data_IF_744078840609
#
_entry.id   IF_744078840609
#
_cell.length_a   1.000
_cell.length_b   1.000
_cell.length_c   1.000
_cell.angle_alpha   90.00
_cell.angle_beta   90.00
_cell.angle_gamma   90.00
#
_symmetry.space_group_name_H-M   'P 1'
#
loop_
_entity.id
_entity.type
_entity.pdbx_description
1 polymer ?
#
# COMPACT_ATOMS: atom_id res chain seq x y z
N UNK A 1 31.02 -27.93 61.43
CA UNK A 1 31.13 -26.07 61.08
C UNK A 1 29.30 -25.68 61.56
N UNK A 2 29.86 -25.61 62.93
CA UNK A 2 28.68 -25.01 63.60
C UNK A 2 28.19 -23.52 63.03
N UNK A 3 27.34 -23.06 62.70
CA UNK A 3 27.02 -21.53 61.98
C UNK A 3 27.09 -21.07 63.72
N UNK A 4 27.88 -20.14 64.16
CA UNK A 4 27.44 -19.14 65.08
C UNK A 4 25.83 -18.47 65.21
N UNK A 5 25.61 -18.57 66.53
CA UNK A 5 24.23 -17.33 66.07
C UNK A 5 25.18 -16.00 65.84
N UNK A 6 24.10 -15.21 65.22
CA UNK A 6 23.94 -13.92 65.21
C UNK A 6 24.72 -13.11 66.05
N UNK A 7 24.26 -13.18 67.21
CA UNK A 7 24.99 -12.19 68.43
C UNK A 7 26.43 -12.70 68.70
N UNK A 8 26.79 -13.89 68.31
CA UNK A 8 28.27 -14.21 68.33
C UNK A 8 29.10 -13.73 67.62
N UNK A 9 28.44 -13.85 66.17
CA UNK A 9 29.05 -12.73 65.09
C UNK A 9 29.19 -11.52 65.23
N UNK A 10 28.39 -10.53 66.10
CA UNK A 10 28.01 -9.48 66.17
C UNK A 10 28.92 -9.03 67.93
N UNK A 11 29.36 -10.27 68.31
CA UNK A 11 30.12 -9.74 69.71
C UNK A 11 31.02 -8.76 69.72
N UNK A 12 31.92 -8.97 68.75
CA UNK A 12 32.74 -8.27 68.61
C UNK A 12 32.86 -6.72 68.70
N UNK A 13 31.54 -6.52 67.44
CA UNK A 13 30.97 -5.01 67.40
C UNK A 13 30.77 -4.70 68.23
N UNK A 14 29.78 -5.61 68.75
CA UNK A 14 28.86 -4.55 70.60
C UNK A 14 29.82 -4.29 71.17
N UNK A 15 31.16 -4.82 71.01
CA UNK A 15 32.41 -4.66 72.41
C UNK A 15 32.85 -3.28 72.05
N UNK A 16 33.16 -3.03 70.56
CA UNK A 16 33.67 -2.12 70.28
C UNK A 16 32.59 -0.89 70.58
N UNK A 17 31.88 -1.04 70.28
CA UNK A 17 30.45 0.02 70.15
C UNK A 17 30.36 0.71 71.76
N UNK A 18 30.96 -0.32 73.00
CA UNK A 18 31.51 -0.03 74.30
C UNK A 18 32.04 1.24 74.36
N UNK A 19 33.34 1.42 73.68
CA UNK A 19 33.93 2.44 73.69
C UNK A 19 33.39 3.89 73.19
N UNK A 20 32.19 4.07 72.67
CA UNK A 20 31.78 5.16 71.99
C UNK A 20 31.27 5.94 72.85
N UNK A 21 31.43 7.10 73.31
CA UNK A 21 30.90 8.22 74.92
C UNK A 21 29.51 8.58 73.97
N UNK A 22 29.42 8.66 75.89
CA UNK A 22 27.51 8.91 75.73
C UNK A 22 27.29 10.24 74.84
N UNK A 23 28.22 11.37 74.44
CA UNK A 23 28.01 12.46 73.47
C UNK A 23 27.90 12.06 72.14
N UNK A 24 28.57 11.38 72.02
CA UNK A 24 28.74 10.64 70.37
C UNK A 24 27.55 9.88 70.45
N UNK A 25 26.79 9.48 71.06
CA UNK A 25 25.56 8.57 71.16
C UNK A 25 24.05 9.67 71.64
N UNK A 26 24.30 10.89 71.98
CA UNK A 26 23.59 11.83 72.24
C UNK A 26 23.58 12.50 70.56
N UNK A 27 24.74 12.25 69.61
CA UNK A 27 24.90 12.82 68.54
C UNK A 27 24.29 12.19 67.19
N UNK A 28 23.83 11.18 67.32
CA UNK A 28 23.18 10.04 66.56
C UNK A 28 22.51 11.04 66.08
N UNK A 29 22.14 11.27 64.63
CA UNK A 29 21.30 12.14 63.83
C UNK A 29 19.83 10.84 63.90
N UNK A 30 18.69 11.31 64.30
CA UNK A 30 17.69 10.79 63.81
C UNK A 30 17.30 10.56 62.22
N UNK A 31 16.82 9.57 61.54
CA UNK A 31 16.89 9.12 60.26
C UNK A 31 15.90 10.12 59.90
N UNK A 32 15.96 11.46 59.57
CA UNK A 32 15.15 12.31 58.65
C UNK A 32 14.95 11.76 57.41
N UNK A 33 13.85 12.24 57.00
CA UNK A 33 13.27 11.42 55.97
C UNK A 33 13.81 11.71 54.58
N UNK A 34 14.91 10.66 54.51
CA UNK A 34 16.50 10.84 53.32
C UNK A 34 15.51 10.70 52.07
N UNK A 35 14.08 10.12 52.10
CA UNK A 35 13.59 9.81 50.87
C UNK A 35 12.35 11.24 50.35
N UNK A 36 12.51 12.43 51.35
CA UNK A 36 11.48 13.60 50.64
C UNK A 36 9.99 13.26 50.68
N UNK A 37 9.89 12.20 51.75
CA UNK A 37 8.42 11.51 51.03
C UNK A 37 6.60 12.49 51.42
N UNK A 38 7.35 13.43 52.31
CA UNK A 38 6.08 14.52 52.98
C UNK A 38 6.37 15.71 52.49
N UNK A 39 7.60 15.75 51.30
CA UNK A 39 7.25 16.68 50.98
C UNK A 39 7.19 16.52 49.60
N UNK A 40 7.05 15.37 48.84
CA UNK A 40 6.64 15.22 47.75
C UNK A 40 4.76 15.54 47.23
N UNK A 41 4.10 15.24 48.14
CA UNK A 41 2.75 15.18 47.79
C UNK A 41 2.24 16.20 49.00
N UNK A 42 2.02 18.05 48.32
CA UNK A 42 0.76 18.16 47.74
C UNK A 42 0.44 19.30 47.00
N UNK A 43 0.56 18.58 45.57
CA UNK A 43 0.29 19.24 44.49
C UNK A 43 -1.46 18.90 44.15
N UNK A 44 -2.31 19.11 44.78
CA UNK A 44 -4.04 18.48 44.13
C UNK A 44 -4.19 18.93 42.49
N UNK A 45 -3.66 17.63 41.89
CA UNK A 45 -3.83 17.57 40.32
C UNK A 45 -5.00 18.80 40.14
N UNK A 46 -4.69 19.75 39.46
CA UNK A 46 -5.76 21.08 39.19
C UNK A 46 -6.11 20.80 37.71
N UNK A 47 -6.98 19.74 37.18
CA UNK A 47 -7.48 19.56 36.12
C UNK A 47 -7.89 20.53 35.30
N UNK A 48 -7.44 21.32 34.76
CA UNK A 48 -7.33 22.71 33.73
C UNK A 48 -8.23 22.01 32.34
N UNK A 49 -8.85 22.03 31.90
CA UNK A 49 -9.36 21.43 30.45
C UNK A 49 -7.89 22.11 29.47
N UNK A 50 -7.68 21.16 28.68
CA UNK A 50 -6.80 21.56 27.82
C UNK A 50 -6.72 22.69 26.60
N UNK A 51 -6.47 23.62 26.43
CA UNK A 51 -7.04 24.48 25.22
C UNK A 51 -6.62 23.63 23.64
N UNK A 52 -7.69 24.05 22.58
CA UNK A 52 -7.51 23.44 22.10
C UNK A 52 -6.12 23.91 20.97
N UNK A 53 -5.77 24.38 20.97
CA UNK A 53 -4.17 24.56 20.69
C UNK A 53 -3.13 23.70 20.51
N UNK A 54 -3.48 23.26 21.74
CA UNK A 54 -2.30 21.21 22.17
C UNK A 54 -2.71 20.42 21.11
N UNK A 55 -4.08 20.67 20.72
CA UNK A 55 -4.73 19.92 20.22
C UNK A 55 -4.56 19.47 18.65
N UNK A 56 -4.54 21.21 18.31
CA UNK A 56 -3.96 21.68 16.75
C UNK A 56 -2.05 21.64 17.14
N UNK A 57 -1.64 21.68 17.75
CA UNK A 57 -0.38 21.39 17.84
C UNK A 57 0.35 19.65 17.83
N UNK A 58 -0.80 19.13 18.68
CA UNK A 58 -0.78 17.62 18.28
C UNK A 58 -0.93 17.00 16.77
N UNK A 59 -2.15 17.66 16.22
CA UNK A 59 -2.25 17.80 14.55
C UNK A 59 -1.20 18.08 13.82
N UNK A 60 -0.41 18.98 14.48
CA UNK A 60 0.92 19.71 13.50
C UNK A 60 2.04 18.60 14.16
N UNK A 61 2.25 18.46 14.74
CA UNK A 61 3.65 17.07 15.65
C UNK A 61 3.41 16.19 14.69
N UNK A 62 2.43 15.64 14.38
CA UNK A 62 2.36 14.30 12.84
C UNK A 62 2.98 15.07 11.66
N UNK A 63 2.84 16.36 11.69
CA UNK A 63 3.00 16.87 10.08
C UNK A 63 4.80 17.81 10.05
N UNK A 64 5.22 17.69 11.77
CA UNK A 64 6.62 18.33 11.63
C UNK A 64 7.57 17.23 11.89
N UNK A 65 7.47 16.19 11.01
CA UNK A 65 8.52 14.61 10.96
C UNK A 65 9.23 15.42 9.51
N UNK A 66 9.53 15.83 8.82
CA UNK A 66 10.26 15.75 7.40
C UNK A 66 11.12 17.59 7.06
N UNK A 67 11.25 18.33 8.31
CA UNK A 67 12.18 19.42 8.13
C UNK A 67 13.77 19.16 9.42
N UNK A 68 14.92 18.61 8.75
CA UNK A 68 16.00 18.47 9.12
C UNK A 68 16.93 20.09 9.22
N UNK A 69 16.68 20.64 10.25
CA UNK A 69 17.66 21.62 10.21
C UNK A 69 19.00 20.99 10.27
N UNK A 70 20.02 22.02 9.40
CA UNK A 70 21.65 21.11 9.51
C UNK A 70 22.69 22.02 10.60
N UNK A 71 22.10 22.45 11.20
CA UNK A 71 22.92 23.50 12.23
C UNK A 71 22.98 23.23 13.22
N UNK A 72 23.43 22.17 13.61
CA UNK A 72 23.31 21.76 15.68
C UNK A 72 24.86 20.88 15.83
N UNK A 73 26.33 21.49 15.29
CA UNK A 73 27.44 20.83 15.90
C UNK A 73 27.44 21.43 17.13
N UNK A 74 27.32 20.82 18.46
CA UNK A 74 28.18 20.25 19.60
C UNK A 74 27.52 19.99 20.70
N UNK A 75 28.22 18.61 21.11
CA UNK A 75 28.45 18.19 22.29
C UNK A 75 27.00 18.23 23.43
N UNK A 76 27.08 16.71 23.76
CA UNK A 76 26.34 16.07 24.87
C UNK A 76 26.99 14.47 24.81
N UNK A 77 27.63 13.96 26.00
CA UNK A 77 27.46 12.85 26.57
C UNK A 77 26.73 12.70 27.57
N UNK A 78 25.67 11.63 27.51
CA UNK A 78 24.88 10.57 28.24
C UNK A 78 24.93 9.45 28.53
N UNK A 79 25.74 8.34 29.60
CA UNK A 79 25.40 7.16 29.80
C UNK A 79 24.40 6.79 30.06
N UNK A 80 23.66 5.62 29.60
CA UNK A 80 22.47 4.69 29.45
C UNK A 80 23.27 3.34 30.08
N UNK A 81 23.39 2.89 31.34
CA UNK A 81 23.33 1.78 31.69
C UNK A 81 22.14 0.77 31.97
N UNK A 82 22.29 -0.70 31.22
CA UNK A 82 21.33 -1.31 31.74
C UNK A 82 22.06 -2.62 31.30
N UNK A 83 22.02 -3.86 32.19
CA UNK A 83 22.56 -4.62 32.36
C UNK A 83 21.64 -5.80 31.49
N UNK A 84 22.36 -6.69 30.92
CA UNK A 84 21.24 -8.16 30.64
C UNK A 84 21.81 -9.33 31.15
N UNK A 85 21.02 -9.68 32.33
CA UNK A 85 21.27 -10.92 32.89
C UNK A 85 21.71 -12.70 32.07
N UNK A 86 23.08 -13.30 31.99
CA UNK A 86 22.77 -14.15 31.58
C UNK A 86 22.57 -15.33 32.66
N UNK A 87 21.25 -16.13 32.31
CA UNK A 87 20.96 -17.87 32.66
C UNK A 87 21.80 -18.78 31.74
N UNK A 88 22.32 -19.67 32.67
CA UNK A 88 22.00 -20.94 32.34
C UNK A 88 22.21 -21.51 31.38
N UNK A 89 23.21 -22.50 31.16
CA UNK A 89 23.55 -23.94 30.19
C UNK A 89 24.39 -23.57 29.25
N UNK A 90 24.87 -24.75 28.45
CA UNK A 90 25.30 -26.62 29.00
C UNK A 90 25.90 -26.69 28.00
N UNK A 91 27.08 -27.39 27.89
CA UNK A 91 28.27 -27.58 27.15
C UNK A 91 27.85 -28.18 25.58
N UNK A 92 29.09 -27.93 24.88
CA UNK A 92 29.58 -28.87 24.21
C UNK A 92 31.30 -28.86 24.04
N UNK A 93 31.82 -29.82 24.63
CA UNK A 93 32.74 -30.42 24.39
C UNK A 93 32.93 -31.13 22.37
N UNK A 94 34.35 -30.86 21.87
CA UNK A 94 34.56 -31.65 21.19
C UNK A 94 36.32 -30.99 20.95
N UNK A 95 37.26 -32.16 21.36
CA UNK A 95 38.53 -32.47 21.69
C UNK A 95 39.00 -33.26 19.82
N UNK A 96 40.00 -32.37 19.30
CA UNK A 96 40.75 -33.03 18.30
C UNK A 96 42.39 -32.59 18.20
N UNK A 97 43.21 -33.33 18.48
CA UNK A 97 44.53 -33.79 17.80
C UNK A 97 45.49 -32.59 18.38
N UNK A 98 46.01 -33.46 19.19
CA UNK A 98 47.65 -32.88 19.62
C UNK A 98 48.42 -32.70 18.37
N UNK A 99 49.28 -31.90 18.35
CA UNK A 99 50.80 -31.50 17.69
C UNK A 99 51.87 -31.40 18.83
N UNK A 100 52.79 -32.36 18.99
CA UNK A 100 53.73 -31.73 20.43
C UNK A 100 54.85 -31.79 19.41
N UNK A 101 56.09 -30.94 19.40
CA UNK A 101 57.15 -30.48 18.95
C UNK A 101 57.61 -29.69 19.87
N UNK A 102 58.71 -30.52 20.62
CA UNK A 102 59.96 -30.20 21.18
C UNK A 102 61.06 -29.28 20.82
N UNK A 103 61.58 -28.48 21.18
CA UNK A 103 63.01 -28.22 21.35
C UNK A 103 63.73 -27.94 19.90
N UNK A 104 64.15 -26.32 19.42
CA UNK A 104 65.75 -26.06 19.87
C UNK A 104 65.73 -24.71 19.13
N UNK A 105 66.98 -24.09 19.82
CA UNK A 105 67.85 -22.68 19.66
C UNK A 105 67.44 -21.61 18.79
N UNK A 106 67.47 -20.22 19.63
CA UNK A 106 68.01 -19.61 19.36
C UNK A 106 68.23 -18.70 17.41
N UNK A 107 67.73 -17.91 17.67
CA UNK A 107 67.91 -16.41 16.22
C UNK A 107 68.07 -15.17 16.97
N UNK A 108 68.62 -14.61 16.64
CA UNK A 108 68.99 -13.06 17.71
C UNK A 108 67.71 -12.26 16.41
N UNK A 109 67.01 -11.52 17.32
CA UNK A 109 66.52 -10.40 16.62
C UNK A 109 66.43 -8.88 18.05
N UNK A 110 67.00 -7.96 17.22
CA UNK A 110 67.81 -6.32 18.25
C UNK A 110 66.74 -5.69 18.86
N UNK A 111 66.39 -5.63 20.23
CA UNK A 111 66.94 -4.60 20.76
C UNK A 111 64.96 -3.84 20.58
N UNK A 112 64.37 -3.83 21.68
CA UNK A 112 63.69 -3.16 22.61
C UNK A 112 63.80 -3.31 23.96
N UNK A 113 65.17 -2.96 24.72
CA UNK A 113 65.31 -3.22 26.45
C UNK A 113 64.30 -1.51 26.93
N UNK A 114 63.17 -1.83 27.11
CA UNK A 114 62.34 -1.15 28.07
C UNK A 114 62.33 -1.37 29.34
N UNK A 115 63.28 -1.09 30.22
CA UNK A 115 63.21 -1.56 31.92
C UNK A 115 61.47 -1.37 32.16
N UNK A 116 61.03 -2.27 32.79
CA UNK A 116 59.98 -2.15 33.54
C UNK A 116 60.38 -2.66 35.11
N UNK A 117 60.73 -0.77 35.38
CA UNK A 117 61.17 -0.64 36.82
C UNK A 117 59.26 -0.76 37.34
N UNK A 118 59.59 -1.64 38.61
CA UNK A 118 58.25 -1.86 39.51
C UNK A 118 58.52 -0.83 40.34
N UNK A 119 57.62 -0.19 39.47
CA UNK A 119 56.76 0.73 40.22
C UNK A 119 55.49 0.10 40.40
N UNK A 120 54.68 0.49 41.80
CA UNK A 120 53.32 0.12 41.90
C UNK A 120 52.38 1.18 41.44
N UNK A 121 50.91 0.20 41.20
CA UNK A 121 50.09 1.20 40.28
C UNK A 121 50.32 1.25 38.74
N UNK A 122 49.89 0.33 37.91
CA UNK A 122 49.66 0.36 36.79
C UNK A 122 48.24 -0.82 36.64
N UNK A 123 47.51 0.10 37.13
CA UNK A 123 45.64 -1.06 36.43
C UNK A 123 46.05 -1.64 35.42
N UNK A 124 45.98 -2.86 35.64
CA UNK A 124 45.89 -3.53 34.26
C UNK A 124 44.67 -3.83 33.66
N UNK A 125 44.20 -3.33 32.65
CA UNK A 125 42.86 -3.47 32.18
C UNK A 125 42.31 -4.37 31.45
N UNK A 126 42.74 -5.28 32.26
CA UNK A 126 42.17 -6.67 31.39
C UNK A 126 40.75 -7.30 30.70
N UNK A 127 40.02 -5.91 30.58
CA UNK A 127 38.65 -5.90 29.13
C UNK A 127 39.67 -5.13 28.36
N UNK A 128 40.52 -4.19 28.13
CA UNK A 128 41.45 -3.80 27.06
C UNK A 128 41.49 -4.60 26.18
N UNK A 129 42.94 -5.84 27.30
CA UNK A 129 43.03 -7.05 26.62
C UNK A 129 42.58 -7.47 25.90
N UNK A 130 40.79 -8.34 26.45
CA UNK A 130 39.87 -8.70 25.91
C UNK A 130 39.34 -8.18 24.88
N UNK A 131 39.49 -6.95 24.92
CA UNK A 131 38.70 -6.49 23.56
C UNK A 131 39.64 -6.63 22.01
N UNK A 132 40.45 -5.55 22.96
CA UNK A 132 41.78 -5.87 21.55
C UNK A 132 41.80 -7.38 21.07
N UNK A 133 42.21 -8.75 21.89
CA UNK A 133 42.00 -9.81 21.59
C UNK A 133 40.46 -10.58 20.54
N UNK A 134 39.66 -9.28 21.06
CA UNK A 134 38.30 -9.99 20.43
C UNK A 134 38.26 -9.35 18.89
N UNK A 135 38.71 -7.97 18.81
CA UNK A 135 38.73 -7.16 17.23
C UNK A 135 39.99 -8.33 16.87
N UNK A 136 40.86 -8.59 17.12
CA UNK A 136 42.26 -9.38 16.40
C UNK A 136 41.09 -10.88 15.58
N UNK A 137 40.08 -11.77 16.50
CA UNK A 137 39.66 -12.66 16.24
C UNK A 137 38.49 -11.77 15.59
N UNK A 138 37.62 -11.05 15.15
CA UNK A 138 36.82 -10.48 14.22
C UNK A 138 37.24 -10.12 13.26
N UNK A 139 38.98 -9.66 12.74
CA UNK A 139 39.78 -9.54 11.73
C UNK A 139 39.70 -10.90 10.48
N UNK A 140 40.30 -12.02 11.63
CA UNK A 140 40.75 -13.28 11.31
C UNK A 140 38.98 -13.67 10.62
N UNK A 141 37.68 -13.76 11.35
CA UNK A 141 36.61 -14.00 10.64
C UNK A 141 36.31 -13.44 9.57
N UNK A 142 36.46 -12.16 9.87
CA UNK A 142 36.23 -11.10 8.40
C UNK A 142 37.13 -11.46 7.21
N UNK A 143 38.27 -12.23 7.78
CA UNK A 143 39.22 -12.22 6.75
C UNK A 143 38.63 -13.58 5.92
N UNK A 144 38.32 -14.55 6.79
CA UNK A 144 37.89 -16.21 6.19
C UNK A 144 36.63 -15.76 5.88
N UNK A 145 35.38 -15.05 6.18
CA UNK A 145 34.01 -14.51 6.08
C UNK A 145 34.34 -14.03 4.15
N UNK A 146 35.04 -13.07 3.84
CA UNK A 146 35.16 -12.85 2.83
C UNK A 146 35.80 -13.95 1.43
N UNK A 147 36.38 -14.67 1.96
CA UNK A 147 36.33 -15.97 1.00
C UNK A 147 35.33 -16.78 0.97
N UNK A 148 34.10 -16.69 1.61
CA UNK A 148 32.48 -17.11 1.38
C UNK A 148 31.64 -16.32 0.40
N UNK A 149 31.57 -16.58 -0.54
CA UNK A 149 30.92 -15.94 -1.77
C UNK A 149 29.53 -16.62 -1.15
N UNK A 150 28.34 -15.56 -1.25
CA UNK A 150 27.07 -15.88 -1.18
C UNK A 150 26.02 -15.85 0.02
N UNK A 151 26.95 -14.83 1.18
CA UNK A 151 26.43 -14.28 2.06
C UNK A 151 25.58 -13.10 1.45
N UNK A 152 24.17 -12.85 1.98
CA UNK A 152 23.24 -12.15 1.56
C UNK A 152 22.76 -11.01 2.73
N UNK A 153 23.64 -10.10 2.70
CA UNK A 153 23.27 -8.73 3.83
C UNK A 153 22.58 -8.23 2.99
N UNK A 154 21.04 -7.46 3.38
CA UNK A 154 20.30 -6.68 3.12
C UNK A 154 20.48 -5.27 3.75
N UNK A 155 20.77 -4.32 3.19
CA UNK A 155 21.22 -3.00 3.96
C UNK A 155 19.99 -2.35 4.63
N UNK A 156 19.77 -2.51 6.28
CA UNK A 156 18.78 -2.07 6.95
C UNK A 156 18.19 -0.88 6.70
N UNK A 157 19.40 0.34 6.07
CA UNK A 157 18.20 1.53 5.88
C UNK A 157 17.61 1.47 4.54
N UNK A 158 18.26 0.48 3.68
CA UNK A 158 17.39 0.44 2.15
C UNK A 158 16.47 -0.38 2.31
N UNK A 159 16.22 -1.03 3.40
CA UNK A 159 14.80 -2.60 3.66
C UNK A 159 13.91 -1.23 4.41
N UNK A 160 14.12 -0.26 5.37
CA UNK A 160 13.71 0.36 6.26
C UNK A 160 12.92 1.33 5.16
N UNK A 161 13.93 2.22 4.26
CA UNK A 161 12.93 2.96 3.43
C UNK A 161 11.85 2.26 2.47
N UNK A 162 12.48 0.87 1.85
CA UNK A 162 11.66 -0.30 1.08
C UNK A 162 10.29 -0.19 1.77
N UNK A 163 10.09 -0.68 3.00
CA UNK A 163 9.25 -0.88 3.72
C UNK A 163 8.44 0.61 4.09
N UNK A 164 9.11 1.75 4.33
CA UNK A 164 8.00 2.94 4.62
C UNK A 164 7.35 3.20 2.81
N UNK A 165 7.96 2.67 1.99
CA UNK A 165 7.32 3.26 0.45
C UNK A 165 6.62 2.02 0.24
N UNK A 166 6.22 0.72 0.93
CA UNK A 166 5.31 -0.22 0.75
C UNK A 166 4.37 0.32 1.70
N UNK A 167 3.86 1.28 2.66
CA UNK A 167 3.18 1.75 3.63
C UNK A 167 1.81 2.63 2.52
N UNK A 168 1.07 1.74 2.20
CA UNK A 168 0.19 2.55 1.63
C UNK A 168 -0.02 3.37 2.73
N UNK A 169 -0.49 5.41 2.51
CA UNK A 169 -1.34 6.62 3.10
C UNK A 169 -2.23 6.20 3.52
N UNK A 170 -3.51 5.44 2.95
CA UNK A 170 -4.60 4.95 3.37
C UNK A 170 -4.66 4.15 4.51
N UNK A 171 -4.02 4.49 5.37
CA UNK A 171 -4.13 3.55 7.05
C UNK A 171 -5.79 4.17 7.45
N UNK A 172 -6.93 4.10 6.78
CA UNK A 172 -8.09 4.17 7.71
C UNK A 172 -8.03 3.34 9.18
N UNK A 173 -8.76 3.91 9.97
CA UNK A 173 -8.47 3.64 11.22
C UNK A 173 -8.86 1.94 11.06
N UNK A 174 -8.13 0.64 11.68
CA UNK A 174 -8.33 -0.62 11.54
C UNK A 174 -9.95 -1.00 12.05
N UNK A 175 -9.86 -0.15 13.29
CA UNK A 175 -11.25 -0.67 13.81
C UNK A 175 -12.33 -0.24 12.94
N UNK A 176 -12.30 0.70 12.57
CA UNK A 176 -13.35 1.39 11.57
C UNK A 176 -13.62 0.63 10.34
N UNK A 177 -12.71 -0.01 9.85
CA UNK A 177 -13.02 -1.07 9.13
C UNK A 177 -13.17 -2.15 9.43
N UNK A 178 -12.75 -2.95 10.70
CA UNK A 178 -13.81 -3.91 11.04
C UNK A 178 -15.54 -3.48 10.94
N UNK A 179 -15.52 -2.82 11.77
CA UNK A 179 -17.09 -1.99 11.84
C UNK A 179 -17.81 -2.33 10.53
N UNK A 180 -17.36 -1.49 9.53
CA UNK A 180 -17.40 -1.27 8.35
C UNK A 180 -17.98 -2.78 7.67
N UNK A 181 -16.86 -3.78 8.03
CA UNK A 181 -17.15 -5.18 7.39
C UNK A 181 -17.79 -5.76 7.97
N UNK A 182 -18.50 -5.53 9.45
CA UNK A 182 -19.67 -6.08 9.92
C UNK A 182 -21.27 -5.85 9.53
N UNK A 183 -20.70 -4.10 9.40
CA UNK A 183 -21.97 -3.50 8.59
C UNK A 183 -22.26 -4.12 7.79
N UNK A 184 -21.03 -4.40 6.39
CA UNK A 184 -21.54 -4.92 5.09
C UNK A 184 -21.80 -6.50 5.20
N UNK A 185 -21.40 -7.20 6.25
CA UNK A 185 -22.15 -8.44 6.30
C UNK A 185 -23.34 -8.66 6.35
N UNK A 186 -24.01 -7.94 7.30
CA UNK A 186 -24.90 -7.91 8.36
C UNK A 186 -26.40 -7.22 6.82
N UNK A 187 -25.57 -6.47 6.03
CA UNK A 187 -26.48 -5.83 4.53
C UNK A 187 -26.33 -6.86 3.95
N UNK A 188 -25.08 -7.54 3.43
CA UNK A 188 -25.12 -8.56 2.71
C UNK A 188 -26.51 -9.72 2.81
N UNK A 189 -26.31 -10.45 4.37
CA UNK A 189 -27.75 -11.13 5.08
C UNK A 189 -28.80 -10.99 4.62
N UNK A 190 -28.71 -9.40 5.57
CA UNK A 190 -30.08 -8.96 5.21
C UNK A 190 -30.80 -9.14 3.53
N UNK A 191 -29.86 -8.49 2.91
CA UNK A 191 -30.31 -7.83 1.12
C UNK A 191 -29.26 -8.82 0.38
N UNK A 192 -29.52 -10.23 -0.41
CA UNK A 192 -28.88 -10.64 -0.77
C UNK A 192 -28.81 -10.51 -2.49
N UNK A 193 -30.15 -9.76 -2.66
CA UNK A 193 -30.46 -9.26 -4.40
C UNK A 193 -30.50 -8.05 -4.50
N UNK A 194 -29.18 -7.53 -3.05
CA UNK A 194 -28.87 -5.86 -3.52
C UNK A 194 -27.39 -5.93 -4.38
N UNK A 195 -27.04 -5.75 -5.21
CA UNK A 195 -25.68 -5.58 -5.78
C UNK A 195 -24.82 -4.45 -5.44
N UNK A 196 -25.23 -3.32 -4.75
CA UNK A 196 -24.62 -2.63 -4.66
C UNK A 196 -23.91 -2.49 -2.87
N UNK A 197 -24.70 -3.50 -2.20
CA UNK A 197 -23.93 -3.97 -1.02
C UNK A 197 -22.67 -4.77 -1.25
N UNK A 198 -23.28 -5.57 -1.97
CA UNK A 198 -21.52 -6.28 -3.05
C UNK A 198 -20.37 -5.75 -3.16
N UNK A 199 -20.71 -4.88 -4.37
CA UNK A 199 -20.19 -3.89 -4.58
C UNK A 199 -19.28 -2.92 -3.19
N UNK A 200 -19.59 -2.00 -2.61
CA UNK A 200 -19.50 -1.55 -1.61
C UNK A 200 -18.33 -2.26 -0.36
N UNK A 201 -18.95 -3.99 -0.15
CA UNK A 201 -18.10 -4.04 0.31
C UNK A 201 -16.95 -4.85 -0.19
N UNK A 202 -17.02 -5.00 -1.28
CA UNK A 202 -15.30 -5.55 -2.56
C UNK A 202 -14.57 -4.10 -2.79
N UNK A 203 -15.43 -3.15 -3.00
CA UNK A 203 -14.53 -1.49 -2.43
C UNK A 203 -14.22 -1.75 -1.72
N UNK A 204 -14.66 -1.62 -0.21
CA UNK A 204 -13.64 -1.50 0.95
C UNK A 204 -12.63 -2.77 1.10
N UNK A 205 -12.49 -4.33 0.92
CA UNK A 205 -11.48 -4.97 0.85
C UNK A 205 -10.54 -4.57 -0.22
N UNK A 206 -10.80 -3.85 -1.23
CA UNK A 206 -10.10 -3.39 -2.69
C UNK A 206 -9.24 -2.31 -1.40
N UNK A 207 -10.26 -1.04 -1.17
CA UNK A 207 -8.81 -0.09 -0.02
C UNK A 207 -7.77 -0.55 1.01
N UNK A 208 -8.43 -1.72 1.58
CA UNK A 208 -7.60 -2.65 2.41
C UNK A 208 -6.53 -2.93 2.08
N UNK A 209 -6.50 -3.75 0.84
CA UNK A 209 -5.21 -4.55 -0.07
C UNK A 209 -5.67 -5.95 -0.03
N UNK A 210 -7.13 -6.36 0.14
CA UNK A 210 -7.26 -7.52 0.53
C UNK A 210 -7.93 -7.95 -1.24
N UNK A 211 -7.50 -8.00 -2.02
CA UNK A 211 -7.54 -7.82 -3.87
C UNK A 211 -8.50 -9.94 -3.77
N UNK A 212 -7.88 -10.52 -3.12
CA UNK A 212 -8.43 -11.58 -3.03
C UNK A 212 -9.62 -11.94 -2.49
N UNK A 213 -9.90 -11.53 -1.47
CA UNK A 213 -11.06 -11.59 -0.72
C UNK A 213 -12.28 -10.76 -0.94
N UNK A 214 -11.89 -9.63 -2.08
CA UNK A 214 -12.43 -8.70 -2.65
C UNK A 214 -13.00 -9.33 -4.07
N UNK A 215 -11.99 -10.77 -4.48
CA UNK A 215 -12.43 -11.04 -5.85
C UNK A 215 -13.71 -12.43 -5.59
N UNK A 216 -13.14 -13.38 -4.21
CA UNK A 216 -14.19 -14.41 -4.22
C UNK A 216 -15.51 -13.59 -3.56
N UNK A 217 -15.75 -12.68 -3.17
CA UNK A 217 -17.16 -11.97 -2.82
C UNK A 217 -17.85 -11.35 -3.86
N UNK A 218 -17.21 -10.57 -4.73
CA UNK A 218 -17.91 -10.41 -5.78
C UNK A 218 -18.32 -11.20 -6.74
N UNK A 219 -17.62 -12.46 -6.94
CA UNK A 219 -18.10 -13.83 -7.55
C UNK A 219 -19.26 -14.35 -6.29
N UNK A 220 -19.06 -14.65 -5.49
CA UNK A 220 -20.43 -15.04 -4.92
C UNK A 220 -21.83 -14.28 -4.89
N UNK A 221 -21.13 -12.75 -4.76
CA UNK A 221 -22.71 -11.54 -5.39
C UNK A 221 -23.07 -11.66 -6.45
N UNK A 222 -21.72 -12.61 -7.66
CA UNK A 222 -22.53 -12.11 -8.62
C UNK A 222 -23.41 -13.82 -8.95
N UNK A 223 -22.82 -14.38 -8.61
CA UNK A 223 -23.89 -16.49 -8.42
C UNK A 223 -25.66 -16.03 -7.58
N UNK A 224 -25.58 -14.98 -6.61
CA UNK A 224 -26.66 -14.11 -5.86
C UNK A 224 -27.39 -13.41 -6.70
N UNK A 225 -26.50 -12.58 -7.55
CA UNK A 225 -27.28 -11.86 -8.29
C UNK A 225 -27.00 -11.98 -9.92
N UNK A 226 -26.92 -12.95 -10.97
CA UNK A 226 -27.00 -13.09 -12.13
C UNK A 226 -26.97 -11.80 -12.98
N UNK A 227 -28.45 -10.73 -12.61
CA UNK A 227 -29.05 -9.93 -13.66
C UNK A 227 -28.56 -8.78 -13.01
N UNK A 228 -27.79 -8.21 -12.48
CA UNK A 228 -27.21 -7.36 -12.52
C UNK A 228 -26.22 -6.32 -12.91
N UNK A 229 -25.92 -5.48 -13.83
CA UNK A 229 -24.64 -5.19 -15.42
C UNK A 229 -23.79 -4.23 -14.16
N UNK A 230 -24.10 -3.92 -12.87
CA UNK A 230 -22.89 -2.68 -12.25
C UNK A 230 -21.98 -4.40 -11.55
N UNK A 231 -22.46 -5.08 -11.09
CA UNK A 231 -21.44 -6.19 -10.29
C UNK A 231 -20.70 -6.99 -10.89
N UNK A 232 -21.16 -7.25 -12.40
CA UNK A 232 -20.67 -7.72 -13.06
C UNK A 232 -19.35 -6.98 -14.27
N UNK A 233 -19.43 -5.76 -14.41
CA UNK A 233 -18.27 -4.65 -14.81
C UNK A 233 -17.40 -4.31 -12.90
N UNK A 234 -18.12 -4.07 -12.47
CA UNK A 234 -17.21 -4.06 -11.18
C UNK A 234 -16.04 -5.65 -11.24
N UNK A 235 -16.35 -6.83 -10.82
CA UNK A 235 -15.84 -8.46 -11.25
C UNK A 235 -14.69 -8.16 -12.24
N UNK A 236 -15.02 -7.65 -13.31
CA UNK A 236 -13.95 -7.10 -14.33
C UNK A 236 -13.14 -6.31 -14.23
N UNK A 237 -13.31 -4.86 -13.04
CA UNK A 237 -12.10 -4.18 -12.61
C UNK A 237 -11.56 -4.91 -11.72
N UNK A 238 -11.61 -5.65 -10.91
CA UNK A 238 -11.12 -6.57 -9.91
C UNK A 238 -9.96 -7.45 -10.15
N UNK A 239 -10.71 -8.04 -11.16
CA UNK A 239 -10.04 -9.58 -11.69
C UNK A 239 -8.77 -9.30 -12.86
N UNK A 240 -7.61 -9.71 -12.51
CA UNK A 240 -6.79 -9.88 -14.07
C UNK A 240 -7.51 -10.23 -15.29
N UNK A 241 -6.86 -9.80 -16.38
CA UNK A 241 -7.53 -9.34 -17.60
C UNK A 241 -7.63 -10.71 -17.78
N UNK A 242 -6.57 -11.75 -17.84
CA UNK A 242 -7.59 -13.17 -18.41
C UNK A 242 -8.57 -13.87 -18.09
N UNK A 243 -8.68 -13.44 -16.30
CA UNK A 243 -9.60 -14.29 -15.79
C UNK A 243 -11.25 -13.28 -15.97
N UNK A 244 -11.11 -12.17 -16.24
CA UNK A 244 -11.85 -11.52 -16.74
C UNK A 244 -12.26 -11.40 -17.80
N UNK A 245 -11.83 -12.01 -18.76
CA UNK A 245 -12.76 -12.69 -20.33
C UNK A 245 -13.13 -13.55 -19.72
N UNK A 246 -13.17 -14.80 -18.75
CA UNK A 246 -14.25 -15.93 -18.74
C UNK A 246 -15.27 -15.03 -17.45
N UNK A 247 -14.65 -14.20 -17.11
CA UNK A 247 -16.20 -13.74 -16.49
C UNK A 247 -17.22 -12.68 -17.17
N UNK A 248 -16.61 -11.87 -18.38
CA UNK A 248 -17.37 -11.46 -18.93
C UNK A 248 -18.17 -12.63 -19.82
N UNK A 249 -17.50 -13.29 -20.57
CA UNK A 249 -18.26 -14.63 -20.98
C UNK A 249 -19.80 -14.80 -19.72
N UNK A 250 -19.19 -15.39 -18.70
CA UNK A 250 -20.41 -15.90 -18.19
C UNK A 250 -21.38 -15.06 -17.69
N UNK A 251 -20.89 -13.40 -17.98
CA UNK A 251 -21.95 -11.99 -17.47
C UNK A 251 -22.72 -12.03 -19.22
N UNK A 252 -22.10 -12.01 -20.14
CA UNK A 252 -22.76 -12.28 -21.43
C UNK A 252 -23.93 -13.81 -21.21
N UNK A 253 -23.69 -14.34 -20.89
CA UNK A 253 -24.31 -15.61 -20.89
C UNK A 253 -26.11 -15.35 -19.66
N UNK A 254 -26.00 -14.20 -18.86
CA UNK A 254 -27.25 -13.82 -18.20
C UNK A 254 -27.65 -12.95 -18.65
N UNK A 255 -26.47 -11.67 -19.27
CA UNK A 255 -27.20 -10.52 -19.34
C UNK A 255 -26.40 -10.27 -21.29
N UNK A 256 -27.76 -10.81 -21.89
CA UNK A 256 -26.98 -10.22 -23.47
C UNK A 256 -27.32 -9.26 -24.02
N UNK A 257 -28.51 -8.66 -23.43
CA UNK A 257 -28.72 -7.25 -23.72
C UNK A 257 -28.07 -5.82 -22.76
N UNK A 258 -27.38 -6.24 -21.99
CA UNK A 258 -26.01 -5.19 -21.66
C UNK A 258 -25.22 -4.77 -22.53
N UNK A 259 -25.45 -3.43 -23.27
CA UNK A 259 -24.35 -2.23 -23.90
C UNK A 259 -22.81 -2.34 -23.35
N UNK A 260 -23.25 -2.60 -21.61
CA UNK A 260 -21.64 -1.98 -21.14
C UNK A 260 -21.10 -2.94 -20.74
N UNK A 261 -21.42 -3.92 -20.74
CA UNK A 261 -20.82 -4.97 -20.74
C UNK A 261 -20.22 -5.76 -21.86
N UNK A 262 -20.64 -5.86 -22.93
CA UNK A 262 -20.17 -5.47 -24.42
C UNK A 262 -18.86 -4.86 -24.65
N UNK A 263 -19.45 -3.50 -24.64
CA UNK A 263 -17.88 -2.68 -24.53
C UNK A 263 -16.87 -2.90 -23.57
N UNK A 264 -17.39 -3.25 -22.03
CA UNK A 264 -16.23 -3.70 -21.30
C UNK A 264 -15.18 -4.60 -22.10
N UNK A 265 -15.61 -5.66 -22.41
CA UNK A 265 -15.25 -6.71 -23.12
C UNK A 265 -14.38 -6.82 -24.11
N UNK A 266 -15.08 -5.52 -25.31
CA UNK A 266 -14.23 -5.20 -26.28
C UNK A 266 -12.79 -4.47 -25.80
N UNK A 267 -13.00 -3.75 -24.20
CA UNK A 267 -11.70 -2.80 -23.98
C UNK A 267 -10.79 -4.39 -23.36
N UNK A 268 -11.12 -5.31 -22.87
CA UNK A 268 -10.66 -6.23 -22.12
C UNK A 268 -9.58 -7.16 -23.77
N UNK A 269 -9.87 -6.84 -24.32
CA UNK A 269 -9.05 -7.86 -25.78
C UNK A 269 -8.40 -6.67 -26.72
N UNK A 270 -6.72 -7.43 -26.32
CA UNK A 270 -6.01 -6.29 -27.49
C UNK A 270 -5.95 -6.21 -28.75
N UNK A 271 -6.52 -7.22 -29.42
CA UNK A 271 -6.89 -7.66 -30.60
C UNK A 271 -8.01 -7.24 -31.71
N UNK A 272 -7.50 -5.96 -32.47
CA UNK A 272 -8.22 -5.81 -33.53
C UNK A 272 -9.53 -6.54 -33.72
N UNK A 273 -8.66 -7.82 -34.64
CA UNK A 273 -9.58 -8.95 -34.86
C UNK A 273 -10.64 -9.38 -33.49
N UNK A 274 -9.82 -9.56 -32.80
CA UNK A 274 -10.56 -10.07 -31.28
C UNK A 274 -11.46 -9.32 -31.23
N UNK A 275 -11.60 -7.69 -30.81
CA UNK A 275 -12.99 -6.92 -30.35
C UNK A 275 -13.80 -7.06 -31.41
N UNK A 276 -13.10 -6.85 -33.03
CA UNK A 276 -14.19 -6.97 -33.66
C UNK A 276 -14.93 -8.22 -33.88
N UNK A 277 -14.77 -9.32 -33.59
CA UNK A 277 -15.39 -10.71 -33.56
C UNK A 277 -16.66 -10.61 -32.16
N UNK A 278 -15.86 -9.52 -30.96
CA UNK A 278 -16.99 -9.62 -30.06
C UNK A 278 -17.75 -8.89 -29.99
N UNK A 279 -17.65 -7.70 -30.54
CA UNK A 279 -18.35 -6.27 -31.10
C UNK A 279 -19.62 -7.24 -32.58
N UNK A 280 -19.30 -7.80 -33.29
CA UNK A 280 -20.59 -8.62 -34.01
C UNK A 280 -21.48 -9.62 -33.44
N UNK A 281 -20.79 -10.07 -31.95
CA UNK A 281 -21.29 -10.90 -31.39
C UNK A 281 -22.44 -10.07 -30.42
N UNK A 282 -21.86 -8.75 -30.07
CA UNK A 282 -22.70 -8.04 -29.40
C UNK A 282 -23.88 -7.41 -30.43
N UNK A 283 -23.32 -6.82 -31.48
CA UNK A 283 -24.51 -6.77 -32.22
C UNK A 283 -25.81 -7.76 -32.88
N UNK A 284 -25.33 -9.10 -32.91
CA UNK A 284 -26.62 -10.00 -32.87
C UNK A 284 -27.25 -10.07 -31.89
N UNK A 285 -27.37 -9.83 -30.34
CA UNK A 285 -27.99 -9.89 -29.47
C UNK A 285 -28.08 -8.14 -29.78
N UNK A 286 -28.30 -7.36 -29.41
CA UNK A 286 -28.48 -5.94 -29.66
C UNK A 286 -28.02 -5.28 -30.81
N UNK A 287 -29.42 -5.22 -31.80
CA UNK A 287 -29.32 -4.44 -33.06
C UNK A 287 -29.69 -3.08 -32.41
N UNK A 288 -30.33 -2.43 -31.89
CA UNK A 288 -30.48 -1.39 -31.80
C UNK A 288 -30.06 -0.76 -30.73
N UNK A 289 -28.48 -1.03 -30.44
CA UNK A 289 -27.73 0.00 -29.71
C UNK A 289 -26.63 1.15 -30.68
N UNK A 290 -27.13 2.20 -30.54
CA UNK A 290 -25.91 3.42 -31.34
C UNK A 290 -25.03 3.17 -30.91
N UNK A 291 -24.24 3.16 -29.72
CA UNK A 291 -23.01 2.78 -28.95
C UNK A 291 -22.39 1.41 -29.57
N UNK A 292 -22.97 0.42 -29.50
CA UNK A 292 -22.14 -0.67 -29.95
C UNK A 292 -21.65 -0.63 -31.83
N UNK A 293 -23.30 0.38 -32.62
CA UNK A 293 -22.68 -0.27 -33.86
C UNK A 293 -21.11 1.37 -34.09
N UNK A 294 -21.07 2.76 -33.64
CA UNK A 294 -20.19 3.17 -33.30
C UNK A 294 -18.79 2.85 -33.00
N UNK A 295 -18.90 1.91 -31.74
CA UNK A 295 -17.77 1.25 -31.62
C UNK A 295 -17.25 0.26 -32.62
N UNK A 296 -17.69 -0.32 -33.38
CA UNK A 296 -17.60 -0.93 -34.18
C UNK A 296 -17.29 -0.38 -35.23
N UNK A 297 -17.87 0.35 -35.81
CA UNK A 297 -17.10 1.24 -36.94
C UNK A 297 -16.16 1.58 -36.78
N UNK A 298 -15.37 2.28 -36.06
CA UNK A 298 -14.40 2.85 -35.06
C UNK A 298 -13.03 1.87 -35.78
N UNK A 299 -13.83 0.91 -35.71
CA UNK A 299 -12.11 -0.47 -35.83
C UNK A 299 -12.62 -1.01 -37.03
N UNK A 300 -13.13 -0.40 -37.92
CA UNK A 300 -13.44 -1.35 -39.51
C UNK A 300 -13.12 -0.27 -40.28
N UNK A 301 -12.30 -0.94 -41.15
CA UNK A 301 -11.80 -0.31 -42.57
C UNK A 301 -13.40 0.48 -43.81
N UNK A 302 -12.99 1.35 -44.36
CA UNK A 302 -13.95 2.30 -45.02
C UNK A 302 -15.12 1.19 -45.56
N UNK A 303 -14.54 0.48 -46.51
CA UNK A 303 -15.25 -0.45 -46.85
C UNK A 303 -16.61 -1.14 -46.63
N UNK A 304 -15.74 -1.79 -45.46
CA UNK A 304 -16.48 -2.76 -44.35
C UNK A 304 -17.58 -1.73 -43.25
N UNK A 305 -16.65 -0.86 -43.48
CA UNK A 305 -17.47 0.24 -42.44
C UNK A 305 -18.92 0.53 -43.20
N UNK A 306 -19.08 0.93 -44.40
CA UNK A 306 -20.44 1.33 -45.29
C UNK A 306 -21.42 0.24 -45.51
N UNK A 307 -20.50 -1.25 -45.06
CA UNK A 307 -21.72 -2.39 -45.15
C UNK A 307 -22.58 -2.21 -43.59
N UNK A 308 -21.39 -2.19 -42.44
CA UNK A 308 -21.79 -2.54 -41.52
C UNK A 308 -22.59 -1.33 -40.75
N UNK A 309 -22.52 0.12 -41.89
CA UNK A 309 -23.54 1.24 -40.91
C UNK A 309 -24.72 1.45 -42.18
N UNK A 310 -24.92 0.65 -43.52
CA UNK A 310 -26.09 0.53 -44.12
C UNK A 310 -27.57 -0.42 -42.97
N UNK A 311 -26.40 -1.07 -42.41
CA UNK A 311 -27.25 -2.43 -41.68
C UNK A 311 -27.58 -1.92 -40.30
N UNK A 312 -26.89 -0.98 -39.55
CA UNK A 312 -27.10 -0.11 -38.62
C UNK A 312 -28.74 0.79 -38.50
N UNK A 313 -28.01 1.40 -40.12
CA UNK A 313 -29.49 2.56 -40.54
C UNK A 313 -30.79 2.24 -40.66
N UNK A 314 -30.68 0.60 -40.75
CA UNK A 314 -31.82 -0.64 -40.49
C UNK A 314 -32.40 -0.54 -39.47
N UNK A 315 -31.44 -0.80 -38.47
CA UNK A 315 -31.77 -1.68 -37.07
C UNK A 315 -31.99 0.12 -36.32
N UNK A 316 -31.52 0.74 -36.25
CA UNK A 316 -31.64 2.24 -35.52
C UNK A 316 -31.82 3.65 -36.92
N UNK A 317 -32.89 3.60 -36.76
CA UNK A 317 -33.06 5.03 -38.04
C UNK A 317 -33.41 5.42 -37.32
N UNK A 318 -33.64 6.01 -35.55
CA UNK A 318 -33.77 7.59 -34.91
C UNK A 318 -32.41 8.11 -35.21
N UNK A 319 -31.19 7.17 -34.81
CA UNK A 319 -30.14 7.75 -35.11
C UNK A 319 -29.44 8.83 -35.91
N UNK A 320 -29.18 10.54 -35.74
CA UNK A 320 -28.44 11.01 -37.03
C UNK A 320 -27.24 10.98 -36.95
N UNK A 321 -26.30 10.28 -36.53
CA UNK A 321 -25.13 10.10 -35.96
C UNK A 321 -24.44 8.66 -36.89
N UNK A 322 -25.51 7.88 -36.95
CA UNK A 322 -25.27 6.87 -38.27
C UNK A 322 -25.47 7.89 -39.29
N UNK A 323 -25.95 7.75 -39.68
CA UNK A 323 -27.00 8.80 -41.12
C UNK A 323 -25.77 9.25 -41.71
N UNK A 324 -24.79 10.23 -40.52
CA UNK A 324 -23.98 11.25 -41.02
C UNK A 324 -22.82 10.72 -41.36
N UNK A 325 -22.37 9.48 -40.42
CA UNK A 325 -21.40 8.87 -40.75
C UNK A 325 -21.71 7.84 -41.75
N UNK A 326 -22.67 7.50 -42.64
CA UNK A 326 -22.99 6.80 -43.42
C UNK A 326 -22.44 7.59 -44.94
N UNK A 327 -23.47 9.01 -44.72
CA UNK A 327 -23.01 9.96 -45.92
C UNK A 327 -21.58 9.96 -46.20
N UNK A 328 -21.05 10.69 -44.90
CA UNK A 328 -19.29 10.54 -45.38
C UNK A 328 -18.61 9.91 -45.68
N UNK A 329 -18.94 8.72 -45.86
CA UNK A 329 -17.88 7.08 -46.55
C UNK A 329 -18.85 6.82 -47.90
N UNK A 330 -19.81 7.54 -48.12
CA UNK A 330 -20.88 6.94 -49.40
C UNK A 330 -20.31 7.97 -50.68
N UNK A 331 -20.78 7.93 -51.89
CA UNK A 331 -19.70 8.97 -53.34
C UNK A 331 -21.30 9.50 -52.98
N UNK A 332 -21.37 10.52 -53.98
CA UNK A 332 -22.13 11.62 -53.98
C UNK A 332 -23.42 11.49 -54.24
N UNK A 333 -23.81 10.74 -55.03
CA UNK A 333 -25.15 9.76 -55.41
C UNK A 333 -25.96 9.11 -54.36
N UNK A 334 -25.18 7.98 -53.75
CA UNK A 334 -25.93 7.39 -52.68
C UNK A 334 -25.90 8.16 -51.61
N UNK A 335 -24.99 9.03 -50.83
CA UNK A 335 -25.20 9.58 -50.16
C UNK A 335 -26.56 10.61 -50.14
N UNK A 336 -27.47 11.66 -50.81
CA UNK A 336 -28.10 11.56 -51.30
C UNK A 336 -29.58 10.99 -50.77
N UNK A 337 -29.41 9.71 -51.38
CA UNK A 337 -30.30 8.62 -51.56
C UNK A 337 -30.56 8.16 -49.98
N UNK A 338 -29.47 8.05 -49.08
CA UNK A 338 -29.26 7.78 -47.70
C UNK A 338 -29.84 9.13 -46.88
N UNK A 339 -29.48 10.26 -47.15
CA UNK A 339 -29.84 11.77 -46.91
C UNK A 339 -31.98 11.86 -47.21
N UNK A 340 -32.22 11.71 -47.92
CA UNK A 340 -33.86 11.34 -48.29
C UNK A 340 -34.27 10.17 -47.41
N UNK A 341 -33.87 9.30 -47.35
CA UNK A 341 -34.07 7.88 -46.18
C UNK A 341 -34.50 8.55 -45.08
N UNK A 342 -33.22 9.41 -44.64
CA UNK A 342 -32.91 9.73 -42.99
C UNK A 342 -34.39 10.92 -43.04
N UNK A 343 -34.16 11.42 -43.43
CA UNK A 343 -35.52 12.61 -44.03
C UNK A 343 -36.77 12.01 -43.39
N UNK A 344 -37.04 11.19 -44.49
CA UNK A 344 -38.41 9.98 -44.05
C UNK A 344 -38.12 9.56 -42.55
N UNK A 345 -37.63 9.13 -41.83
CA UNK A 345 -37.24 8.58 -40.51
C UNK A 345 -37.25 9.62 -39.61
N UNK A 346 -36.82 10.61 -39.60
CA UNK A 346 -36.68 11.49 -38.58
C UNK A 346 -37.08 12.89 -39.03
N UNK A 347 -38.43 13.00 -38.72
CA UNK A 347 -39.08 14.26 -39.16
C UNK A 347 -38.88 15.04 -38.56
N UNK A 348 -38.07 15.48 -37.05
CA UNK A 348 -37.39 16.52 -36.19
C UNK A 348 -36.31 17.04 -36.97
N UNK A 349 -35.45 16.44 -38.26
CA UNK A 349 -34.43 17.34 -38.94
C UNK A 349 -35.48 17.86 -39.92
N UNK A 350 -36.26 17.47 -40.61
CA UNK A 350 -37.09 18.20 -41.61
C UNK A 350 -37.63 19.27 -41.46
N UNK A 351 -37.65 19.38 -40.34
CA UNK A 351 -38.59 20.98 -39.42
C UNK A 351 -37.01 22.13 -39.47
N UNK A 352 -36.27 21.64 -39.14
CA UNK A 352 -34.89 22.86 -39.36
C UNK A 352 -34.06 22.73 -40.75
N UNK A 353 -34.11 21.83 -41.50
CA UNK A 353 -33.90 22.22 -43.13
C UNK A 353 -34.88 23.12 -43.92
N UNK A 354 -36.24 22.84 -43.45
CA UNK A 354 -37.22 23.53 -44.33
C UNK A 354 -36.80 24.90 -44.41
N UNK A 355 -35.89 25.45 -43.12
CA UNK A 355 -36.02 27.22 -43.05
C UNK A 355 -34.91 27.92 -44.00
N UNK A 356 -33.80 26.87 -44.58
CA UNK A 356 -32.95 26.91 -45.61
C UNK A 356 -33.42 26.26 -47.24
N UNK A 357 -34.68 26.33 -47.75
CA UNK A 357 -34.94 26.21 -48.68
C UNK A 357 -34.48 27.01 -49.89
N UNK A 358 -33.20 27.43 -50.23
CA UNK A 358 -33.09 28.00 -51.13
C UNK A 358 -31.67 28.25 -51.60
N UNK A 359 -30.99 27.36 -52.19
CA UNK A 359 -29.76 27.42 -52.90
C UNK A 359 -28.28 27.13 -52.66
N UNK A 360 -28.20 26.49 -51.49
CA UNK A 360 -27.02 25.89 -51.16
C UNK A 360 -26.64 24.45 -51.36
N UNK A 361 -25.37 23.69 -51.69
CA UNK A 361 -25.08 23.01 -52.00
C UNK A 361 -24.80 21.89 -50.92
N UNK A 362 -25.03 20.26 -51.73
CA UNK A 362 -24.90 19.54 -50.93
C UNK A 362 -24.12 18.88 -49.32
N UNK A 363 -22.53 20.16 -50.07
CA UNK A 363 -21.58 20.53 -48.93
C UNK A 363 -21.27 21.23 -48.23
N UNK A 364 -22.31 21.94 -48.31
CA UNK A 364 -22.55 23.19 -47.58
C UNK A 364 -23.73 22.69 -46.12
N UNK A 365 -24.84 21.91 -46.79
CA UNK A 365 -26.06 21.51 -46.31
C UNK A 365 -25.27 20.41 -45.33
N UNK A 366 -24.32 19.52 -45.47
CA UNK A 366 -22.99 18.10 -44.85
C UNK A 366 -22.74 19.09 -43.60
N UNK A 367 -22.12 20.56 -44.36
CA UNK A 367 -21.14 21.38 -43.71
C UNK A 367 -22.40 22.19 -41.86
N UNK A 368 -23.41 22.71 -42.58
CA UNK A 368 -24.77 23.85 -42.02
C UNK A 368 -24.93 22.06 -40.80
N UNK A 369 -25.29 21.08 -41.63
CA UNK A 369 -26.02 20.00 -40.34
C UNK A 369 -24.53 19.39 -39.12
N UNK A 370 -23.62 19.80 -39.86
CA UNK A 370 -22.08 19.68 -39.08
C UNK A 370 -21.84 20.86 -37.48
N UNK A 371 -22.30 21.82 -38.30
CA UNK A 371 -22.09 22.91 -37.47
C UNK A 371 -23.64 23.02 -36.54
N UNK A 372 -24.54 22.98 -37.02
CA UNK A 372 -26.05 22.35 -36.08
C UNK A 372 -25.33 21.67 -35.16
N UNK A 373 -25.07 20.18 -35.35
CA UNK A 373 -24.69 19.14 -34.33
C UNK A 373 -23.79 19.89 -33.23
N UNK A 374 -23.02 20.60 -33.72
CA UNK A 374 -21.78 21.03 -32.73
C UNK A 374 -22.63 21.71 -31.56
N UNK A 375 -23.19 22.77 -32.45
CA UNK A 375 -24.40 23.80 -31.62
C UNK A 375 -25.66 23.30 -30.27
N UNK A 376 -26.38 21.95 -31.49
CA UNK A 376 -27.16 21.47 -30.47
C UNK A 376 -25.85 20.56 -29.30
N UNK A 377 -24.98 20.21 -29.08
CA UNK A 377 -23.94 19.57 -28.25
C UNK A 377 -23.30 20.45 -27.45
N UNK A 378 -23.46 21.94 -27.67
CA UNK A 378 -23.09 22.93 -26.75
C UNK A 378 -24.15 23.02 -25.92
N UNK A 379 -25.86 23.03 -26.37
CA UNK A 379 -26.77 23.58 -25.80
C UNK A 379 -27.16 21.97 -24.38
N UNK A 380 -26.66 20.95 -24.42
CA UNK A 380 -26.91 20.00 -23.40
C UNK A 380 -25.67 19.87 -22.80
N UNK A 381 -24.64 21.42 -22.40
CA UNK A 381 -23.46 21.42 -21.21
C UNK A 381 -24.43 21.89 -20.15
#
# INVERSE_FOLDING_TARGET
MERPKIQQQFSDLKRQLADIKEEEWAAIPEVGDARNKAKRNPRGEVFTPVPDSVIASAMNYGQIGSVMDGTVQNGMTTPFSSGFQSTLGGGMTSALGGFTSTLNSGLMTPGWKTGIQTGSSTDLDLRKIGQARNRIMDIRLNQVSDSVSGQTVVDPKGYLTDLQSMMNINTSNINDIKKARMLFKSVRETNPKLPQAWIASAALEQTVGKLQVARNLIMEGCEKNSKSEDLWLEAVKLHPPDTAKTIVANAVRHIPQSVRIWLKAADLEQDKKGKRKVLRKALEQIPHSVRLWKAAVDLEEPEDARQLLTRAVECCPTSTELWLALAKLETYENARKVLNKARENIPKIALTVHRSDGQLSPMELVSEIVILHAEIKLEER
#
